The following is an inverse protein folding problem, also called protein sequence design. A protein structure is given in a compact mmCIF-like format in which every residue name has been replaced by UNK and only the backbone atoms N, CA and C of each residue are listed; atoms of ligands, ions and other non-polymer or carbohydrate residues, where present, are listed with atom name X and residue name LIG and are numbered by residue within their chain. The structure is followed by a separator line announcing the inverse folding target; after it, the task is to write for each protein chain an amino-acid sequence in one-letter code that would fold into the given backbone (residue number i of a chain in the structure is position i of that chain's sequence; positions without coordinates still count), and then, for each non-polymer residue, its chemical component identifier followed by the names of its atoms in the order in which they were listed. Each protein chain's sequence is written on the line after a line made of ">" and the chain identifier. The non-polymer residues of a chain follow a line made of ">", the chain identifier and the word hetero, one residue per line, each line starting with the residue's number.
data_IF_376862438400
#
_entry.id   IF_376862438400
#
_cell.length_a   1.000
_cell.length_b   1.000
_cell.length_c   1.000
_cell.angle_alpha   90.00
_cell.angle_beta   90.00
_cell.angle_gamma   90.00
#
_symmetry.space_group_name_H-M   'P 1'
#
loop_
_entity.id
_entity.type
_entity.pdbx_description
1 polymer ?
#
# COMPACT_ATOMS: atom_id res chain seq x y z
N UNK A 1 3.44 8.40 -15.68
CA UNK A 1 3.40 7.83 -16.65
C UNK A 1 4.15 6.18 -15.92
N UNK A 2 2.66 5.50 -16.79
CA UNK A 2 3.37 3.92 -16.34
C UNK A 2 2.03 3.61 -17.44
N UNK A 3 2.02 1.85 -17.14
CA UNK A 3 1.05 1.50 -18.15
C UNK A 3 0.25 0.14 -16.81
N UNK A 4 -1.34 0.06 -17.67
CA UNK A 4 -2.16 -1.01 -16.38
C UNK A 4 -1.48 -2.64 -16.53
N UNK A 5 -0.54 -2.46 -17.52
CA UNK A 5 -0.90 -4.03 -18.30
C UNK A 5 0.49 -4.60 -17.17
N UNK A 6 0.23 -5.84 -16.89
CA UNK A 6 1.57 -6.61 -15.75
C UNK A 6 1.89 -7.76 -16.46
N UNK A 7 3.25 -8.11 -16.03
CA UNK A 7 3.63 -9.67 -16.04
C UNK A 7 3.80 -10.17 -14.76
N UNK A 8 3.07 -11.38 -14.77
CA UNK A 8 3.67 -12.36 -13.61
C UNK A 8 4.83 -13.44 -13.92
N UNK A 9 5.82 -12.94 -12.58
CA UNK A 9 7.14 -13.83 -13.18
C UNK A 9 7.05 -15.07 -12.84
N UNK A 10 8.36 -15.95 -13.37
CA UNK A 10 8.42 -17.60 -13.03
C UNK A 10 8.37 -18.33 -11.40
N UNK A 11 8.66 -17.06 -10.87
CA UNK A 11 8.51 -17.34 -9.29
C UNK A 11 7.01 -17.62 -8.99
N UNK A 12 6.37 -17.48 -9.72
CA UNK A 12 4.33 -17.41 -9.65
C UNK A 12 3.82 -16.46 -8.60
N UNK A 13 4.61 -15.14 -8.21
CA UNK A 13 4.47 -14.52 -7.26
C UNK A 13 4.49 -13.01 -7.81
N UNK A 14 5.55 -12.53 -8.13
CA UNK A 14 6.35 -11.18 -8.59
C UNK A 14 5.89 -10.62 -9.77
N UNK A 15 4.66 -9.00 -9.45
CA UNK A 15 3.92 -8.61 -10.16
C UNK A 15 4.76 -7.55 -10.77
N UNK A 16 5.40 -7.27 -12.08
CA UNK A 16 5.84 -6.48 -13.01
C UNK A 16 5.35 -5.52 -13.84
N UNK A 17 5.32 -3.98 -14.03
CA UNK A 17 4.37 -3.57 -15.25
C UNK A 17 5.31 -3.50 -16.28
N UNK A 18 4.53 -4.13 -17.22
CA UNK A 18 4.73 -4.36 -18.32
C UNK A 18 5.38 -3.39 -19.30
N UNK A 19 5.92 -2.05 -19.01
CA UNK A 19 6.63 -1.16 -19.47
C UNK A 19 7.64 -1.21 -18.50
N UNK A 20 7.92 -1.76 -17.49
CA UNK A 20 9.23 -1.74 -16.58
C UNK A 20 9.46 -0.48 -15.99
N UNK A 21 8.17 0.58 -15.92
CA UNK A 21 8.77 1.94 -14.90
C UNK A 21 7.92 1.32 -13.41
N UNK A 22 8.04 2.23 -12.71
CA UNK A 22 8.42 2.11 -11.16
C UNK A 22 6.97 2.39 -10.81
N UNK A 23 6.33 1.31 -9.65
CA UNK A 23 4.95 1.69 -9.15
C UNK A 23 5.15 1.67 -7.47
N UNK A 24 4.22 2.04 -7.27
CA UNK A 24 3.99 2.20 -5.53
C UNK A 24 2.43 2.07 -5.36
N UNK A 25 2.25 1.41 -4.25
CA UNK A 25 1.17 0.68 -3.46
C UNK A 25 1.00 1.66 -2.02
N UNK A 26 0.05 1.38 -1.30
CA UNK A 26 -0.28 1.94 0.05
C UNK A 26 -1.56 1.10 0.03
N UNK A 27 -1.82 0.83 1.31
CA UNK A 27 -2.77 -0.01 2.22
C UNK A 27 -3.24 0.05 3.35
N UNK A 28 -4.44 0.54 3.84
CA UNK A 28 -5.21 0.65 5.13
C UNK A 28 -6.38 -0.54 5.26
N UNK A 29 -5.97 -0.64 6.19
CA UNK A 29 -6.88 -1.99 7.01
C UNK A 29 -8.21 -1.16 7.58
N UNK A 30 -9.53 -1.16 7.14
CA UNK A 30 -10.47 -0.47 7.80
C UNK A 30 -12.04 -1.12 8.21
N UNK A 31 -12.38 -0.49 9.04
CA UNK A 31 -13.76 -1.29 9.74
C UNK A 31 -14.78 -0.16 9.74
N UNK A 32 -15.83 -0.88 9.03
CA UNK A 32 -17.36 0.35 8.92
C UNK A 32 -18.08 -0.04 10.11
N UNK A 33 -18.16 0.96 10.36
CA UNK A 33 -19.16 1.68 11.97
C UNK A 33 -20.30 2.46 11.72
N UNK A 34 -21.06 2.34 12.24
CA UNK A 34 -22.46 3.09 12.06
C UNK A 34 -22.41 4.17 11.83
N UNK A 35 -21.01 5.47 12.02
CA UNK A 35 -21.18 6.61 11.97
C UNK A 35 -19.84 6.65 10.84
N UNK A 36 -19.17 5.87 10.59
CA UNK A 36 -18.40 6.15 9.42
C UNK A 36 -17.44 4.51 9.23
N UNK A 37 -16.48 4.72 8.62
CA UNK A 37 -15.48 4.19 8.35
C UNK A 37 -14.36 4.17 8.98
N UNK A 38 -13.48 3.27 9.96
CA UNK A 38 -12.11 3.93 10.82
C UNK A 38 -11.30 2.98 10.15
N UNK A 39 -10.16 3.79 9.98
CA UNK A 39 -8.65 3.10 9.50
C UNK A 39 -8.17 2.26 10.84
N UNK A 40 -7.48 1.15 10.99
CA UNK A 40 -7.25 0.35 11.54
C UNK A 40 -5.50 0.43 11.55
N UNK A 41 -4.91 0.24 10.30
CA UNK A 41 -3.79 0.48 10.22
C UNK A 41 -2.94 1.89 9.70
N UNK A 42 -2.10 2.32 11.07
CA UNK A 42 -1.41 3.57 10.77
C UNK A 42 -0.44 3.53 11.14
N UNK A 43 0.37 4.46 10.71
CA UNK A 43 1.63 5.04 11.24
C UNK A 43 1.56 6.06 12.92
N UNK A 44 0.58 5.78 13.10
CA UNK A 44 0.94 7.13 14.22
C UNK A 44 1.90 6.49 15.51
N UNK A 45 2.46 4.93 15.73
CA UNK A 45 2.75 4.66 16.43
C UNK A 45 4.54 5.08 16.21
N UNK A 46 4.99 4.84 14.79
CA UNK A 46 6.25 5.11 14.19
C UNK A 46 6.27 7.06 14.69
N UNK A 47 4.85 7.87 14.00
CA UNK A 47 5.13 9.44 14.05
C UNK A 47 5.13 9.55 15.90
N UNK A 48 4.56 9.13 16.72
CA UNK A 48 4.57 9.14 18.04
C UNK A 48 6.28 9.21 18.72
N UNK A 49 6.98 8.13 17.90
CA UNK A 49 8.18 7.84 18.41
C UNK A 49 9.10 8.96 17.56
N UNK A 50 9.30 9.19 16.76
CA UNK A 50 9.61 10.46 15.62
C UNK A 50 9.79 12.19 16.46
N UNK A 51 8.81 12.18 17.54
CA UNK A 51 8.83 13.36 18.15
C UNK A 51 9.39 13.55 19.05
N UNK A 52 9.47 12.30 19.84
CA UNK A 52 10.29 12.27 20.87
C UNK A 52 11.78 12.62 20.68
N UNK A 53 12.09 12.50 19.64
CA UNK A 53 13.99 12.58 19.41
C UNK A 53 14.20 14.01 19.37
#
# INVERSE_FOLDING_TARGET
>A
LGVREIRQLRDGWTIVTRDGKPSAHFEHDVVIRKDGAEVLSTFEFVEKELVKS
#
